data_IF_766179074375
#
_entry.id   IF_766179074375
#
_cell.length_a   1.000
_cell.length_b   1.000
_cell.length_c   1.000
_cell.angle_alpha   90.00
_cell.angle_beta   90.00
_cell.angle_gamma   90.00
#
_symmetry.space_group_name_H-M   'P 1'
#
loop_
_entity.id
_entity.type
_entity.pdbx_description
1 polymer ?
#
# COMPACT_ATOMS: atom_id res chain seq x y z
N UNK A 1 -3.33 31.51 -8.60
CA UNK A 1 -1.91 30.67 -8.00
C UNK A 1 -1.63 29.60 -8.64
N UNK A 2 -0.31 29.38 -8.87
CA UNK A 2 0.29 27.55 -9.26
C UNK A 2 -0.42 27.25 -8.06
N UNK A 3 -1.03 26.09 -8.17
CA UNK A 3 -0.94 25.09 -6.71
C UNK A 3 -0.04 24.59 -6.06
N UNK A 4 -0.23 25.25 -4.74
CA UNK A 4 1.16 24.87 -3.29
C UNK A 4 1.61 23.72 -4.20
N UNK A 5 2.65 23.22 -4.63
CA UNK A 5 3.41 21.80 -4.84
C UNK A 5 3.71 21.34 -3.36
N UNK A 6 2.85 20.24 -3.46
CA UNK A 6 2.37 19.50 -1.95
C UNK A 6 4.02 18.49 -2.31
N UNK A 7 4.50 18.97 -1.02
CA UNK A 7 5.65 17.58 -1.02
C UNK A 7 5.36 16.65 -0.70
N UNK A 8 5.76 15.39 -1.84
CA UNK A 8 5.48 13.81 -1.32
C UNK A 8 6.38 13.40 -0.05
N UNK A 9 6.37 13.44 1.01
CA UNK A 9 6.83 13.09 1.84
C UNK A 9 6.62 11.37 1.93
N UNK A 10 7.81 10.84 1.86
CA UNK A 10 8.30 9.76 1.74
C UNK A 10 8.29 9.38 3.13
N UNK A 11 7.27 8.30 3.43
CA UNK A 11 7.40 8.27 5.41
C UNK A 11 8.46 7.60 5.66
N UNK A 12 9.14 8.22 6.65
CA UNK A 12 10.29 7.69 7.53
C UNK A 12 9.69 7.16 8.91
N UNK A 13 9.75 6.25 9.38
CA UNK A 13 9.24 5.95 11.23
C UNK A 13 8.66 5.03 11.09
N UNK A 14 8.32 4.55 12.42
CA UNK A 14 7.30 3.78 12.91
C UNK A 14 6.22 4.75 13.74
N UNK A 15 5.07 5.12 12.94
CA UNK A 15 4.10 5.78 13.13
C UNK A 15 3.57 7.05 11.97
N UNK A 16 3.34 6.50 10.92
CA UNK A 16 2.76 7.67 9.60
C UNK A 16 1.37 6.85 9.52
N UNK A 17 0.90 8.19 9.78
CA UNK A 17 -0.47 7.92 9.42
C UNK A 17 -0.47 8.56 7.72
N UNK A 18 -1.34 7.38 6.87
CA UNK A 18 -1.86 8.09 5.77
C UNK A 18 -2.07 9.61 5.64
N UNK A 19 -1.62 10.01 4.51
CA UNK A 19 -2.04 11.43 4.66
C UNK A 19 -2.38 11.54 2.82
N UNK A 20 -3.06 12.38 2.29
CA UNK A 20 -3.07 12.42 0.62
C UNK A 20 -1.69 12.76 -0.08
N UNK A 21 -0.77 13.12 0.95
CA UNK A 21 0.32 13.42 0.03
C UNK A 21 1.34 11.96 0.20
N UNK A 22 1.13 11.11 1.51
CA UNK A 22 1.91 10.41 2.09
C UNK A 22 1.09 8.76 1.60
N UNK A 23 1.37 7.83 0.48
CA UNK A 23 0.64 6.63 0.53
C UNK A 23 0.45 5.90 1.77
N UNK A 24 0.01 4.86 1.62
CA UNK A 24 -0.51 3.84 2.41
C UNK A 24 0.70 3.36 2.02
N UNK A 25 1.67 2.96 2.77
CA UNK A 25 2.94 1.94 2.98
C UNK A 25 2.40 0.69 3.71
N UNK A 26 2.25 -0.50 3.40
CA UNK A 26 2.10 -1.56 4.08
C UNK A 26 3.90 -1.83 4.38
N UNK A 27 3.50 -3.05 5.60
CA UNK A 27 4.86 -3.61 6.19
C UNK A 27 5.94 -3.94 4.83
N UNK A 28 5.37 -4.52 3.71
CA UNK A 28 5.87 -5.23 2.84
C UNK A 28 6.50 -4.29 1.99
N UNK A 29 5.61 -2.99 1.63
CA UNK A 29 5.96 -2.10 0.90
C UNK A 29 7.24 -1.11 1.50
N UNK A 30 7.07 -1.37 2.40
CA UNK A 30 8.37 -0.73 3.61
C UNK A 30 9.49 -1.37 3.55
N UNK A 31 9.75 -2.73 3.98
CA UNK A 31 10.45 -3.37 3.34
C UNK A 31 11.18 -3.26 1.86
N UNK A 32 10.27 -3.22 0.88
CA UNK A 32 10.72 -3.21 -0.60
C UNK A 32 11.28 -1.64 -0.56
N UNK A 33 11.22 -0.58 -0.27
CA UNK A 33 11.70 0.33 0.15
C UNK A 33 12.98 1.06 0.30
N UNK A 34 13.17 0.16 1.89
CA UNK A 34 14.62 -0.47 2.42
C UNK A 34 15.59 -0.78 1.75
N UNK A 35 14.47 -2.00 0.98
CA UNK A 35 15.60 -2.29 0.33
C UNK A 35 16.46 -1.67 -1.23
N UNK A 36 15.20 -1.10 -1.35
CA UNK A 36 15.92 -0.23 -2.73
C UNK A 36 16.75 1.18 -2.30
N UNK A 37 16.41 1.41 -1.16
CA UNK A 37 17.46 3.18 -0.19
C UNK A 37 18.62 2.47 0.16
N UNK A 38 18.30 1.03 1.39
CA UNK A 38 19.73 1.25 1.78
C UNK A 38 20.56 0.09 1.25
N UNK A 39 19.93 -1.36 0.21
CA UNK A 39 20.51 -2.32 0.25
C UNK A 39 21.38 -1.90 -1.42
N UNK A 40 21.56 -3.12 -1.75
CA UNK A 40 21.43 -3.72 -3.14
C UNK A 40 19.66 -3.65 -3.68
N UNK A 41 20.03 -4.10 -5.52
CA UNK A 41 18.82 -4.75 -6.18
C UNK A 41 18.30 -6.17 -5.86
N UNK A 42 19.78 -6.66 -5.76
CA UNK A 42 19.72 -8.46 -5.01
C UNK A 42 18.45 -8.60 -3.67
N UNK A 43 18.87 -8.10 -2.53
CA UNK A 43 17.57 -7.88 -1.65
C UNK A 43 16.39 -7.58 -2.08
N UNK A 44 15.88 -6.41 -3.25
CA UNK A 44 14.58 -6.42 -3.33
C UNK A 44 14.59 -7.72 -4.29
N UNK A 45 14.87 -8.15 -5.47
CA UNK A 45 14.67 -9.41 -5.42
C UNK A 45 14.15 -10.45 -5.01
N UNK A 46 15.13 -10.60 -3.93
CA UNK A 46 15.03 -11.90 -2.92
C UNK A 46 13.60 -11.59 -2.57
N UNK A 47 12.89 -10.45 -2.24
CA UNK A 47 11.42 -10.05 -1.59
C UNK A 47 10.37 -10.57 -2.38
N UNK A 48 10.79 -10.04 -4.15
CA UNK A 48 9.96 -10.09 -5.15
C UNK A 48 9.91 -11.97 -5.16
N UNK A 49 11.05 -13.04 -4.97
CA UNK A 49 11.20 -14.34 -5.01
C UNK A 49 10.37 -14.60 -3.94
N UNK A 50 10.37 -14.54 -2.56
CA UNK A 50 10.03 -15.06 -1.43
C UNK A 50 8.25 -14.94 -1.61
N UNK A 51 7.55 -13.56 -2.00
CA UNK A 51 6.94 -12.83 -2.39
C UNK A 51 5.92 -14.36 -3.59
N UNK A 52 6.59 -14.84 -4.71
CA UNK A 52 6.45 -15.47 -5.74
C UNK A 52 6.53 -17.08 -4.87
N UNK A 53 7.39 -17.08 -4.00
CA UNK A 53 7.09 -18.35 -3.34
C UNK A 53 5.76 -19.01 -2.30
N UNK A 54 5.48 -17.86 -1.78
CA UNK A 54 4.27 -17.80 -0.71
C UNK A 54 3.09 -17.63 -2.00
N UNK A 55 2.74 -16.82 -2.66
CA UNK A 55 1.86 -17.01 -3.45
C UNK A 55 1.56 -18.35 -3.97
N UNK A 56 2.75 -18.85 -4.67
CA UNK A 56 2.61 -20.22 -5.50
C UNK A 56 2.34 -21.12 -4.49
N UNK A 57 2.61 -21.05 -2.86
CA UNK A 57 2.18 -22.30 -1.96
C UNK A 57 0.66 -22.08 -0.93
N UNK A 58 0.64 -21.00 -1.55
CA UNK A 58 -1.05 -20.50 -1.19
C UNK A 58 -2.29 -21.05 -2.44
N UNK A 59 -1.47 -21.57 -3.50
CA UNK A 59 -2.09 -22.04 -4.74
C UNK A 59 -2.37 -20.95 -5.37
N UNK A 60 -2.52 -19.12 -5.12
CA UNK A 60 -3.07 -18.54 -5.32
C UNK A 60 -2.47 -18.04 -7.02
N UNK A 61 -1.21 -18.43 -7.40
CA UNK A 61 -0.33 -18.14 -8.39
C UNK A 61 0.46 -19.38 -9.02
N UNK A 62 0.17 -20.49 -9.11
CA UNK A 62 0.60 -21.50 -10.04
C UNK A 62 1.53 -21.28 -10.92
N UNK A 63 1.47 -19.63 -12.02
CA UNK A 63 1.93 -19.53 -12.99
C UNK A 63 3.87 -18.87 -12.60
N UNK A 64 3.52 -18.67 -11.28
CA UNK A 64 5.28 -18.06 -10.92
C UNK A 64 5.85 -19.27 -10.66
N UNK A 65 5.83 -20.53 -10.98
CA UNK A 65 6.71 -21.11 -11.46
C UNK A 65 8.24 -21.43 -11.83
N UNK A 66 7.87 -20.39 -13.35
CA UNK A 66 8.89 -20.24 -13.89
C UNK A 66 10.14 -19.15 -13.29
N UNK A 67 9.47 -18.50 -12.36
CA UNK A 67 10.34 -17.87 -11.14
C UNK A 67 10.74 -18.41 -10.26
N UNK A 68 10.51 -19.37 -9.93
CA UNK A 68 10.64 -20.26 -8.38
C UNK A 68 11.45 -21.28 -8.91
N UNK A 69 11.46 -21.91 -9.66
CA UNK A 69 11.80 -23.40 -9.96
C UNK A 69 13.20 -23.69 -10.78
N UNK A 70 13.61 -22.30 -11.69
CA UNK A 70 14.48 -22.60 -12.24
C UNK A 70 15.64 -21.53 -12.37
N UNK A 71 16.94 -21.34 -12.03
CA UNK A 71 17.78 -21.05 -11.74
C UNK A 71 18.15 -19.58 -12.97
N UNK A 72 17.94 -19.85 -14.04
CA UNK A 72 18.24 -19.01 -15.43
C UNK A 72 17.41 -17.92 -15.58
N UNK A 73 16.24 -17.84 -14.87
CA UNK A 73 14.84 -17.33 -15.30
C UNK A 73 15.14 -16.50 -13.59
N UNK A 74 15.53 -17.05 -13.00
CA UNK A 74 15.93 -16.31 -11.98
C UNK A 74 17.13 -15.27 -12.21
N UNK A 75 17.76 -15.53 -12.89
CA UNK A 75 19.14 -14.80 -13.15
C UNK A 75 18.56 -13.15 -14.23
N UNK A 76 17.47 -14.04 -15.18
CA UNK A 76 17.31 -13.33 -16.14
C UNK A 76 16.47 -12.27 -15.46
N UNK A 77 15.51 -12.58 -14.27
CA UNK A 77 14.41 -11.79 -13.61
C UNK A 77 15.29 -10.80 -12.68
N UNK A 78 16.21 -11.12 -12.34
CA UNK A 78 17.58 -10.26 -11.38
C UNK A 78 17.51 -9.42 -12.31
N UNK A 79 18.11 -9.33 -13.60
CA UNK A 79 18.83 -8.61 -14.89
C UNK A 79 17.31 -7.65 -15.08
N UNK A 80 16.40 -8.21 -15.33
CA UNK A 80 15.23 -7.11 -15.49
C UNK A 80 14.67 -6.50 -14.08
N UNK A 81 15.22 -6.73 -13.02
CA UNK A 81 14.92 -5.27 -11.88
C UNK A 81 15.79 -4.36 -11.91
N UNK A 82 17.08 -5.13 -11.98
CA UNK A 82 18.10 -4.15 -12.46
C UNK A 82 18.13 -2.85 -13.65
N UNK A 83 17.44 -3.33 -14.39
CA UNK A 83 16.80 -2.53 -15.82
C UNK A 83 15.95 -1.07 -15.32
N UNK A 84 15.47 -1.45 -14.08
CA UNK A 84 14.17 0.02 -13.79
C UNK A 84 15.21 0.38 -13.36
N UNK A 85 14.78 2.03 -13.36
CA UNK A 85 15.87 2.78 -12.21
C UNK A 85 15.15 3.03 -11.22
N UNK A 86 16.32 2.60 -9.97
CA UNK A 86 15.83 2.96 -8.27
C UNK A 86 14.56 3.98 -8.18
N UNK A 87 14.38 4.70 -8.71
CA UNK A 87 13.20 6.26 -8.58
C UNK A 87 12.17 5.98 -9.15
N UNK A 88 11.71 4.89 -10.27
CA UNK A 88 10.89 4.33 -10.98
C UNK A 88 10.05 3.30 -9.86
N UNK A 89 11.23 2.13 -9.90
CA UNK A 89 10.85 1.27 -8.45
C UNK A 89 10.06 1.54 -7.45
N UNK A 90 10.25 3.06 -6.70
CA UNK A 90 9.97 3.31 -5.79
C UNK A 90 8.61 3.96 -6.05
N UNK A 91 7.94 4.45 -7.25
CA UNK A 91 7.14 5.17 -7.58
C UNK A 91 6.43 3.65 -8.27
N UNK A 92 6.86 2.52 -8.30
CA UNK A 92 6.05 1.28 -8.70
C UNK A 92 5.47 1.19 -7.16
N UNK A 93 6.21 1.15 -6.35
CA UNK A 93 6.13 0.38 -4.43
C UNK A 93 4.77 0.97 -3.62
N UNK A 94 5.00 2.60 -4.12
CA UNK A 94 4.29 3.33 -3.35
C UNK A 94 3.41 3.68 -4.40
N UNK A 95 2.87 3.09 -5.76
CA UNK A 95 1.88 3.39 -6.22
C UNK A 95 1.74 4.70 -6.70
N UNK A 96 2.73 5.36 -7.20
CA UNK A 96 2.55 7.15 -7.45
C UNK A 96 2.96 6.93 -9.18
N UNK A 97 3.23 6.36 -9.92
CA UNK A 97 4.36 6.39 -11.05
C UNK A 97 3.51 7.54 -11.99
N UNK A 98 2.30 7.57 -12.06
CA UNK A 98 1.53 9.07 -12.28
C UNK A 98 1.87 9.93 -12.03
N UNK A 99 2.33 10.48 -10.76
CA UNK A 99 2.60 11.49 -10.32
C UNK A 99 4.15 11.71 -10.43
N UNK A 100 4.97 10.92 -11.01
CA UNK A 100 6.22 11.10 -10.95
C UNK A 100 6.59 12.14 -12.29
N UNK A 101 6.45 12.05 -13.20
CA UNK A 101 6.25 13.29 -14.27
C UNK A 101 5.88 14.47 -14.16
N UNK A 102 5.40 14.35 -13.48
CA UNK A 102 5.11 15.94 -12.74
C UNK A 102 5.32 16.58 -11.86
N UNK A 103 6.32 15.61 -10.84
CA UNK A 103 6.82 16.53 -10.69
C UNK A 103 7.89 17.16 -10.62
N UNK A 104 8.31 18.30 -9.83
CA UNK A 104 9.60 19.17 -10.02
C UNK A 104 10.70 18.43 -10.92
N UNK A 105 12.00 18.41 -11.70
CA UNK A 105 12.94 18.20 -11.91
C UNK A 105 13.61 17.41 -11.70
N UNK A 106 13.99 18.49 -10.05
CA UNK A 106 15.13 18.14 -8.96
C UNK A 106 14.15 17.41 -7.84
N UNK A 107 13.13 16.55 -7.66
CA UNK A 107 12.46 16.36 -6.79
C UNK A 107 12.98 14.42 -6.74
N UNK A 108 13.50 14.36 -5.58
CA UNK A 108 13.96 12.94 -5.81
C UNK A 108 13.22 11.85 -6.11
N UNK A 109 12.01 11.88 -6.83
CA UNK A 109 10.97 10.93 -6.93
C UNK A 109 10.82 11.05 -8.60
N UNK A 110 11.22 12.35 -9.02
CA UNK A 110 11.06 12.84 -10.34
C UNK A 110 11.43 11.67 -11.55
N UNK A 111 10.72 11.44 -12.29
CA UNK A 111 10.98 10.28 -13.52
C UNK A 111 10.37 11.20 -14.57
N UNK A 112 11.55 11.34 -15.78
CA UNK A 112 11.13 11.66 -17.17
C UNK A 112 9.64 11.34 -17.62
N UNK A 113 8.81 11.08 -18.50
CA UNK A 113 7.49 10.64 -19.43
C UNK A 113 8.46 9.25 -19.73
N UNK A 114 9.13 10.31 -20.83
CA UNK A 114 9.94 8.75 -21.23
C UNK A 114 11.44 8.63 -20.73
N UNK A 115 11.74 7.22 -20.05
CA UNK A 115 12.36 6.67 -19.07
C UNK A 115 13.46 5.97 -20.18
N UNK A 116 12.99 5.30 -20.96
CA UNK A 116 13.89 4.24 -21.97
C UNK A 116 14.10 5.29 -23.45
N UNK A 117 14.93 5.35 -24.07
CA UNK A 117 15.77 5.95 -25.22
C UNK A 117 14.65 4.97 -26.19
N UNK A 118 14.13 3.62 -26.66
CA UNK A 118 13.98 2.87 -27.15
C UNK A 118 12.30 2.15 -26.91
N UNK A 119 11.86 2.35 -28.41
CA UNK A 119 10.33 1.36 -27.76
C UNK A 119 10.76 -0.20 -28.46
N UNK A 120 9.68 -0.74 -28.49
CA UNK A 120 9.47 -2.52 -28.85
C UNK A 120 9.25 -2.96 -27.44
N UNK A 121 9.45 -4.21 -27.22
CA UNK A 121 8.76 -5.41 -26.25
C UNK A 121 9.12 -4.73 -24.71
N UNK A 122 8.01 -4.94 -23.62
CA UNK A 122 8.19 -4.44 -22.31
C UNK A 122 6.84 -4.68 -21.51
N UNK A 123 7.37 -3.72 -20.44
CA UNK A 123 5.98 -3.63 -19.56
C UNK A 123 5.43 -2.46 -19.18
N UNK A 124 4.89 -2.14 -19.37
CA UNK A 124 3.85 -0.75 -18.95
C UNK A 124 2.74 -0.78 -17.18
N UNK A 125 2.90 0.22 -17.01
CA UNK A 125 1.67 0.44 -15.93
C UNK A 125 0.97 1.68 -16.58
N UNK A 126 -0.12 1.20 -16.62
CA UNK A 126 -1.68 2.48 -16.51
C UNK A 126 -2.34 2.30 -15.17
N UNK A 127 -1.91 3.64 -14.76
CA UNK A 127 -2.49 4.23 -13.31
C UNK A 127 -3.85 5.04 -13.76
N UNK A 128 -4.38 5.05 -13.11
CA UNK A 128 -6.47 5.91 -13.54
C UNK A 128 -5.71 6.88 -11.92
N UNK A 129 -5.65 8.37 -12.92
CA UNK A 129 -5.17 9.48 -12.24
C UNK A 129 -6.57 10.51 -12.47
N UNK A 130 -6.96 11.32 -12.23
CA UNK A 130 -8.06 11.80 -12.50
C UNK A 130 -7.74 13.30 -13.41
N UNK A 131 -8.29 13.40 -14.50
CA UNK A 131 -8.36 14.26 -15.77
C UNK A 131 -8.16 15.78 -14.98
N UNK A 132 -6.87 16.39 -15.33
CA UNK A 132 -6.51 18.13 -14.67
C UNK A 132 -6.05 18.11 -13.76
N UNK A 133 -5.95 16.96 -12.79
CA UNK A 133 -4.97 16.89 -11.32
C UNK A 133 -3.36 16.55 -11.48
N UNK A 134 -3.38 16.42 -12.85
CA UNK A 134 -1.33 16.33 -12.92
C UNK A 134 -1.28 15.01 -12.01
N UNK A 135 -1.30 13.79 -12.48
CA UNK A 135 -1.57 12.55 -11.63
C UNK A 135 -2.08 12.26 -10.66
N UNK A 136 -2.89 13.24 -9.97
CA UNK A 136 -3.42 12.77 -8.64
C UNK A 136 -4.79 11.93 -8.99
N UNK A 137 -5.00 11.46 -7.96
CA UNK A 137 -5.85 10.34 -7.82
C UNK A 137 -7.42 11.30 -6.94
N UNK A 138 -8.03 10.47 -6.27
CA UNK A 138 -9.65 11.29 -5.79
C UNK A 138 -9.10 11.85 -4.48
N UNK A 139 -9.74 12.45 -4.21
CA UNK A 139 -10.41 12.87 -3.24
C UNK A 139 -11.02 11.76 -1.98
N UNK A 140 -10.77 11.90 -0.48
CA UNK A 140 -11.25 11.08 0.11
C UNK A 140 -13.36 11.12 -0.23
N UNK A 141 -14.06 12.11 0.03
CA UNK A 141 -15.59 12.16 -0.25
C UNK A 141 -15.56 11.68 -2.02
N UNK A 142 -14.78 11.97 -3.20
CA UNK A 142 -15.29 11.16 -4.43
C UNK A 142 -14.59 9.22 -4.11
N UNK A 143 -14.11 9.21 -3.70
CA UNK A 143 -13.64 7.89 -3.63
C UNK A 143 -14.75 7.14 -2.47
N UNK A 144 -15.00 7.52 -1.93
CA UNK A 144 -16.64 7.01 -1.17
C UNK A 144 -17.84 7.29 -2.03
N UNK A 145 -17.84 8.25 -3.27
CA UNK A 145 -18.66 8.46 -4.43
C UNK A 145 -18.40 7.09 -5.30
N UNK A 146 -17.41 6.54 -5.72
CA UNK A 146 -16.99 5.76 -6.23
C UNK A 146 -17.24 4.12 -5.29
N UNK A 147 -16.55 4.32 -3.98
CA UNK A 147 -17.08 3.20 -3.71
C UNK A 147 -18.40 2.23 -3.41
N UNK A 148 -19.41 3.72 -3.48
CA UNK A 148 -21.13 3.48 -2.85
C UNK A 148 -21.47 3.21 -4.54
N UNK A 149 -20.68 3.61 -5.99
CA UNK A 149 -21.05 3.11 -7.31
C UNK A 149 -20.68 1.19 -7.38
N UNK A 150 -19.46 1.47 -6.67
CA UNK A 150 -18.99 -0.40 -7.29
C UNK A 150 -20.50 -1.28 -6.36
N UNK A 151 -20.74 -0.87 -5.56
CA UNK A 151 -21.37 -1.49 -4.60
C UNK A 151 -22.59 -1.99 -4.50
N UNK A 152 -23.28 -0.49 -5.44
CA UNK A 152 -24.67 -0.30 -6.08
C UNK A 152 -25.09 -1.69 -7.35
N UNK A 153 -23.37 -1.11 -8.15
CA UNK A 153 -23.43 -2.44 -9.17
C UNK A 153 -23.08 -3.65 -8.97
N UNK A 154 -22.47 -4.58 -8.17
CA UNK A 154 -22.37 -5.52 -7.57
C UNK A 154 -23.52 -5.70 -7.17
N UNK A 155 -24.73 -5.48 -6.35
CA UNK A 155 -25.97 -5.23 -5.68
C UNK A 155 -27.10 -5.08 -7.07
N UNK A 156 -26.51 -5.14 -8.27
CA UNK A 156 -27.25 -4.85 -9.66
C UNK A 156 -27.17 -5.75 -10.22
N UNK A 157 -25.98 -6.93 -10.31
CA UNK A 157 -25.42 -7.93 -10.23
C UNK A 157 -26.38 -8.88 -9.35
N UNK A 158 -26.17 -9.17 -8.69
CA UNK A 158 -26.69 -10.28 -7.81
C UNK A 158 -28.39 -10.07 -8.01
N UNK A 159 -28.84 -8.95 -7.80
CA UNK A 159 -30.06 -8.99 -8.48
C UNK A 159 -30.80 -9.55 -9.68
N UNK A 160 -30.13 -8.88 -10.61
CA UNK A 160 -30.10 -9.50 -12.40
C UNK A 160 -29.69 -11.24 -12.40
N UNK A 161 -28.42 -11.54 -11.75
CA UNK A 161 -28.43 -13.37 -11.54
C UNK A 161 -29.52 -14.10 -11.19
N UNK A 162 -29.84 -13.54 -9.80
CA UNK A 162 -31.32 -14.16 -9.23
C UNK A 162 -32.54 -14.32 -10.19
N UNK A 163 -32.65 -13.13 -11.16
CA UNK A 163 -33.51 -13.03 -11.85
C UNK A 163 -33.47 -14.13 -12.94
N UNK A 164 -32.66 -14.42 -13.51
CA UNK A 164 -32.42 -14.65 -14.64
C UNK A 164 -32.45 -14.47 -16.29
N UNK A 165 -33.36 -15.15 -16.83
CA UNK A 165 -33.81 -14.40 -18.13
C UNK A 165 -34.91 -13.45 -17.97
N UNK A 166 -35.73 -13.15 -16.67
CA UNK A 166 -36.41 -12.74 -16.30
C UNK A 166 -36.50 -11.29 -16.44
N UNK A 167 -37.68 -10.34 -16.43
CA UNK A 167 -37.29 -8.98 -15.96
C UNK A 167 -37.34 -8.59 -15.45
N UNK A 168 -36.84 -7.54 -14.90
CA UNK A 168 -36.95 -6.83 -13.40
C UNK A 168 -38.28 -6.56 -13.35
N UNK A 169 -39.22 -6.64 -12.06
CA UNK A 169 -40.26 -6.79 -11.92
C UNK A 169 -41.17 -5.49 -10.98
N UNK A 170 -39.98 -5.79 -9.95
CA UNK A 170 -40.05 -4.83 -8.65
C UNK A 170 -39.68 -3.47 -9.14
N UNK A 171 -40.14 -2.48 -8.36
CA UNK A 171 -39.09 -1.17 -8.34
C UNK A 171 -38.03 -0.89 -8.20
N UNK A 172 -37.39 -1.76 -7.35
CA UNK A 172 -36.15 -2.31 -6.79
C UNK A 172 -34.99 -2.46 -7.85
N UNK A 173 -35.38 -3.73 -8.91
CA UNK A 173 -34.99 -4.77 -9.46
C UNK A 173 -34.27 -3.44 -11.04
N UNK A 174 -35.84 -2.68 -10.93
CA UNK A 174 -35.95 -2.18 -11.84
C UNK A 174 -34.90 -1.04 -12.05
N UNK A 175 -34.54 0.07 -10.81
CA UNK A 175 -33.54 1.08 -10.46
C UNK A 175 -32.38 0.22 -10.48
N UNK A 176 -31.88 -1.01 -10.32
CA UNK A 176 -30.48 -1.73 -10.40
C UNK A 176 -30.29 -2.03 -11.65
N UNK A 177 -31.07 -2.36 -12.21
CA UNK A 177 -30.98 -2.54 -13.38
C UNK A 177 -30.67 -1.07 -14.57
N UNK A 178 -31.53 -0.42 -14.27
CA UNK A 178 -31.39 1.09 -14.71
C UNK A 178 -30.00 1.67 -14.61
N UNK A 179 -29.23 1.30 -13.45
CA UNK A 179 -28.23 1.85 -12.84
C UNK A 179 -26.78 1.16 -13.38
N UNK A 180 -26.98 -0.20 -13.83
CA UNK A 180 -26.52 -1.01 -14.14
C UNK A 180 -25.99 -0.22 -15.57
N UNK A 181 -27.06 -0.41 -16.31
CA UNK A 181 -26.99 0.02 -17.84
C UNK A 181 -26.83 1.72 -17.91
N UNK A 182 -26.49 2.46 -16.76
CA UNK A 182 -26.01 3.93 -17.04
C UNK A 182 -24.45 3.99 -16.86
N UNK A 183 -24.17 2.80 -15.93
CA UNK A 183 -22.43 2.51 -15.71
C UNK A 183 -22.37 1.80 -17.12
N UNK A 184 -22.50 0.81 -17.85
CA UNK A 184 -22.06 0.26 -19.05
C UNK A 184 -22.17 0.82 -20.01
N UNK A 185 -22.94 2.09 -20.16
CA UNK A 185 -23.04 3.38 -21.12
C UNK A 185 -21.86 4.25 -21.25
N UNK A 186 -20.99 4.06 -19.81
CA UNK A 186 -19.94 5.32 -20.34
C UNK A 186 -18.55 5.44 -21.09
N UNK A 187 -18.19 4.02 -20.90
CA UNK A 187 -16.80 4.03 -21.91
C UNK A 187 -17.35 2.72 -22.87
N UNK A 188 -18.63 2.48 -23.10
CA UNK A 188 -19.08 1.54 -24.04
C UNK A 188 -19.06 2.20 -25.37
N UNK A 189 -18.22 1.96 -26.17
CA UNK A 189 -18.11 2.32 -28.30
C UNK A 189 -18.85 1.14 -29.13
N UNK A 190 -20.12 1.69 -29.23
CA UNK A 190 -20.72 1.29 -30.49
C UNK A 190 -21.85 0.50 -29.71
N UNK A 191 -22.82 1.03 -29.89
CA UNK A 191 -24.38 0.91 -29.32
C UNK A 191 -24.54 -0.20 -27.79
N UNK A 192 -25.26 0.59 -27.11
CA UNK A 192 -25.69 -0.07 -25.27
C UNK A 192 -26.68 -0.80 -26.19
N UNK A 193 -26.81 -1.95 -26.23
CA UNK A 193 -28.17 -2.94 -26.37
C UNK A 193 -28.21 -3.36 -25.02
N UNK A 194 -29.39 -3.05 -24.46
CA UNK A 194 -29.92 -3.44 -23.09
C UNK A 194 -29.24 -5.14 -22.91
N UNK A 195 -28.40 -5.09 -22.74
CA UNK A 195 -28.42 -6.79 -22.55
C UNK A 195 -29.19 -6.46 -20.82
N UNK A 196 -29.62 -8.20 -20.29
CA UNK A 196 -30.36 -8.30 -19.40
C UNK A 196 -29.03 -9.00 -18.73
N UNK A 197 -28.07 -8.72 -18.79
CA UNK A 197 -26.82 -8.99 -17.58
C UNK A 197 -26.22 -7.80 -17.63
N UNK A 198 -25.68 -7.14 -16.73
CA UNK A 198 -24.19 -6.62 -16.11
C UNK A 198 -22.78 -6.98 -16.83
N UNK A 199 -22.57 -5.89 -17.91
CA UNK A 199 -21.42 -5.97 -18.66
C UNK A 199 -19.77 -6.27 -17.45
N UNK A 200 -19.77 -5.84 -16.70
CA UNK A 200 -18.09 -5.98 -15.94
C UNK A 200 -18.19 -7.52 -14.90
N UNK A 201 -19.30 -8.01 -14.48
CA UNK A 201 -19.49 -8.50 -14.04
C UNK A 201 -20.17 -10.08 -14.77
N UNK A 202 -19.36 -10.81 -15.24
CA UNK A 202 -19.94 -12.01 -15.74
C UNK A 202 -20.18 -13.28 -15.04
N UNK A 203 -20.25 -13.29 -13.91
CA UNK A 203 -19.92 -15.00 -12.54
C UNK A 203 -19.28 -14.25 -11.47
N UNK A 204 -19.51 -15.20 -10.59
CA UNK A 204 -18.70 -15.06 -9.16
C UNK A 204 -17.28 -15.17 -8.91
N UNK A 205 -16.85 -15.73 -9.92
CA UNK A 205 -15.40 -15.04 -9.79
C UNK A 205 -14.83 -13.85 -10.18
N UNK A 206 -16.02 -13.47 -11.07
CA UNK A 206 -15.75 -11.95 -11.31
C UNK A 206 -16.16 -10.77 -10.29
N UNK A 207 -17.29 -11.29 -9.76
CA UNK A 207 -17.47 -10.83 -8.76
C UNK A 207 -16.63 -10.37 -7.31
N UNK A 208 -16.07 -11.84 -6.93
CA UNK A 208 -15.18 -11.79 -6.27
C UNK A 208 -13.77 -10.64 -6.68
N UNK A 209 -13.22 -10.80 -7.39
CA UNK A 209 -12.07 -9.61 -8.35
C UNK A 209 -13.19 -8.24 -7.68
N UNK A 210 -13.91 -7.91 -8.06
CA UNK A 210 -14.79 -6.56 -8.19
C UNK A 210 -14.65 -6.32 -7.02
N UNK A 211 -14.89 -7.57 -5.44
CA UNK A 211 -15.20 -7.31 -4.22
C UNK A 211 -13.70 -7.27 -3.66
N UNK A 212 -12.69 -7.60 -3.95
CA UNK A 212 -11.38 -7.57 -3.55
C UNK A 212 -10.65 -5.73 -4.03
N UNK A 213 -11.02 -5.48 -5.10
CA UNK A 213 -10.83 -4.05 -5.81
C UNK A 213 -11.68 -3.08 -4.73
N UNK A 214 -12.50 -3.58 -4.36
CA UNK A 214 -13.77 -2.71 -3.14
C UNK A 214 -13.23 -2.47 -2.28
N UNK A 215 -12.61 -4.22 -1.78
CA UNK A 215 -11.99 -3.80 -0.07
C UNK A 215 -10.61 -2.87 -0.06
N UNK A 216 -9.80 -3.17 -1.29
CA UNK A 216 -8.74 -2.49 -1.73
C UNK A 216 -9.18 -0.27 -1.77
N UNK A 217 -10.13 -0.11 -2.35
CA UNK A 217 -10.38 1.37 -2.31
C UNK A 217 -10.95 1.42 -0.54
N UNK A 218 -12.09 1.13 -0.05
CA UNK A 218 -12.65 1.45 1.18
C UNK A 218 -11.38 0.98 2.15
N UNK A 219 -10.20 0.51 1.79
CA UNK A 219 -9.08 1.12 2.83
C UNK A 219 -8.44 1.94 2.62
N UNK A 220 -7.91 2.25 1.41
CA UNK A 220 -7.83 3.73 0.69
C UNK A 220 -8.44 4.85 1.57
N UNK A 221 -9.42 4.27 1.48
CA UNK A 221 -10.78 5.72 1.90
C UNK A 221 -10.20 6.20 3.20
N UNK A 222 -10.29 4.75 4.08
CA UNK A 222 -10.30 4.95 5.58
C UNK A 222 -8.82 6.07 6.02
N UNK A 223 -8.07 6.20 5.21
CA UNK A 223 -6.74 6.94 5.17
C UNK A 223 -6.74 8.23 4.59
N UNK A 224 -7.61 8.46 3.89
CA UNK A 224 -7.71 9.66 3.03
C UNK A 224 -8.99 11.00 3.52
N UNK A 225 -8.38 11.84 3.84
CA UNK A 225 -9.33 13.06 3.59
C UNK A 225 -10.27 13.85 2.97
N UNK A 226 -11.80 13.85 3.13
CA UNK A 226 -12.26 14.39 2.14
C UNK A 226 -12.49 15.48 1.12
N UNK A 227 -11.51 16.31 0.95
CA UNK A 227 -10.99 17.44 0.17
C UNK A 227 -9.68 17.04 -0.13
N UNK A 228 -8.89 16.22 0.14
CA UNK A 228 -7.51 16.14 -0.35
C UNK A 228 -7.02 15.01 -1.70
N UNK A 229 -6.93 15.70 -2.79
CA UNK A 229 -6.34 14.40 -3.67
C UNK A 229 -5.06 13.41 -3.55
N UNK A 230 -5.48 12.44 -3.37
CA UNK A 230 -4.31 11.26 -3.14
C UNK A 230 -2.98 11.11 -3.95
N UNK A 231 -1.90 11.20 -3.83
CA UNK A 231 -0.91 10.94 -4.60
C UNK A 231 -0.97 9.69 -5.06
N UNK A 232 -1.38 8.52 -4.17
CA UNK A 232 -1.52 7.13 -4.38
C UNK A 232 -2.61 6.45 -5.65
N UNK A 233 -2.09 5.97 -6.47
CA UNK A 233 -3.17 5.54 -7.55
C UNK A 233 -3.57 3.94 -7.56
N UNK A 234 -4.39 3.44 -7.68
CA UNK A 234 -4.88 2.23 -8.49
C UNK A 234 -3.70 2.15 -10.36
N UNK A 235 -3.39 0.75 -9.97
CA UNK A 235 -2.69 0.95 -11.28
C UNK A 235 -3.14 -0.70 -11.68
N UNK A 236 -3.00 -0.49 -12.95
CA UNK A 236 -2.60 -2.25 -13.58
C UNK A 236 -1.54 -1.89 -14.34
N UNK A 237 -0.96 -3.44 -14.81
CA UNK A 237 0.22 -3.87 -15.66
C UNK A 237 0.28 -4.63 -16.22
N UNK A 238 0.41 -4.50 -17.41
CA UNK A 238 0.22 -4.99 -18.80
C UNK A 238 1.37 -4.86 -19.51
N UNK A 239 1.46 -6.44 -20.32
CA UNK A 239 2.76 -6.37 -21.31
C UNK A 239 1.97 -6.13 -22.63
N UNK A 240 3.47 -6.18 -23.29
CA UNK A 240 3.51 -5.83 -25.17
C UNK A 240 4.77 -6.80 -25.78
N UNK A 241 4.62 -7.13 -26.72
CA UNK A 241 5.19 -8.09 -27.29
C UNK A 241 5.78 -7.20 -28.76
N UNK A 242 4.89 -6.11 -28.79
CA UNK A 242 5.89 -5.07 -29.86
C UNK A 242 6.65 -3.58 -28.81
N UNK A 243 5.22 -2.97 -28.43
CA UNK A 243 5.32 -1.65 -28.23
C UNK A 243 5.18 -1.36 -27.07
N UNK A 244 6.08 -1.29 -25.59
CA UNK A 244 5.68 -0.88 -24.42
C UNK A 244 4.81 0.95 -24.16
N UNK A 245 5.13 1.22 -25.35
CA UNK A 245 4.83 2.66 -25.37
C UNK A 245 3.25 2.95 -25.74
N UNK A 246 2.65 2.15 -26.82
CA UNK A 246 1.71 2.38 -27.91
C UNK A 246 0.80 0.71 -27.16
N UNK A 247 1.21 0.23 -26.55
CA UNK A 247 0.62 -0.82 -26.45
C UNK A 247 -0.72 -0.43 -24.80
N UNK A 248 0.00 0.36 -24.01
CA UNK A 248 -0.94 1.20 -22.91
C UNK A 248 -2.08 2.20 -23.46
N UNK A 249 -2.15 2.39 -24.40
CA UNK A 249 -3.20 3.15 -25.38
C UNK A 249 -4.47 2.61 -25.37
N UNK A 250 -4.61 0.91 -25.66
CA UNK A 250 -6.00 0.15 -25.62
C UNK A 250 -6.19 0.20 -23.98
N UNK A 251 -5.53 1.00 -23.22
CA UNK A 251 -6.50 1.02 -21.47
C UNK A 251 -7.10 2.48 -21.09
N UNK A 252 -6.60 3.23 -22.32
CA UNK A 252 -7.49 4.78 -22.38
C UNK A 252 -8.72 5.06 -22.64
N UNK A 253 -9.44 5.80 -21.63
CA UNK A 253 -10.84 5.89 -22.12
C UNK A 253 -11.04 6.09 -23.47
N UNK A 254 -10.26 7.29 -24.10
CA UNK A 254 -10.47 7.68 -25.41
C UNK A 254 -9.98 6.85 -26.39
N UNK A 255 -9.88 5.39 -26.39
CA UNK A 255 -10.12 4.41 -27.16
C UNK A 255 -11.24 3.17 -27.00
N UNK A 256 -11.79 3.52 -25.48
CA UNK A 256 -12.85 3.06 -25.21
C UNK A 256 -12.64 1.51 -24.94
N UNK A 257 -13.45 0.76 -23.98
CA UNK A 257 -13.53 -0.84 -24.05
C UNK A 257 -14.02 -1.47 -25.23
N UNK A 258 -12.94 -2.00 -25.93
CA UNK A 258 -12.61 -2.51 -27.65
C UNK A 258 -13.70 -4.26 -27.22
N UNK A 259 -13.88 -4.97 -26.32
CA UNK A 259 -13.55 -6.59 -26.94
C UNK A 259 -14.22 -7.19 -25.88
N UNK A 260 -14.76 -6.86 -24.58
CA UNK A 260 -15.18 -7.96 -23.73
C UNK A 260 -14.21 -8.63 -23.05
N UNK A 261 -12.69 -8.99 -23.49
CA UNK A 261 -11.62 -9.29 -22.62
C UNK A 261 -10.79 -8.32 -21.87
N UNK A 262 -10.96 -6.86 -21.68
CA UNK A 262 -9.87 -6.47 -20.76
C UNK A 262 -10.45 -6.88 -19.53
N UNK A 263 -9.41 -6.19 -18.73
CA UNK A 263 -9.75 -5.77 -17.39
C UNK A 263 -10.42 -5.70 -16.68
N UNK A 264 -12.23 -6.28 -16.26
CA UNK A 264 -13.08 -5.75 -15.95
C UNK A 264 -13.42 -4.94 -14.93
N UNK A 265 -12.46 -4.95 -13.24
CA UNK A 265 -12.52 -4.13 -12.71
C UNK A 265 -12.22 -3.07 -13.12
N UNK A 266 -10.78 -2.89 -13.89
CA UNK A 266 -10.16 -1.53 -14.38
C UNK A 266 -11.25 -0.94 -14.87
N UNK A 267 -12.05 -1.58 -16.11
CA UNK A 267 -13.17 -0.30 -16.30
C UNK A 267 -14.38 -0.33 -15.81
N UNK A 268 -14.54 -1.40 -15.26
CA UNK A 268 -16.06 -0.89 -14.19
C UNK A 268 -15.84 0.65 -13.62
N UNK A 269 -14.63 0.46 -12.48
CA UNK A 269 -14.33 1.76 -11.70
C UNK A 269 -13.84 3.11 -12.64
N UNK A 270 -13.61 2.79 -14.11
CA UNK A 270 -13.55 4.34 -15.00
C UNK A 270 -14.46 4.75 -15.51
N UNK A 271 -15.72 3.65 -15.16
CA UNK A 271 -17.03 3.90 -15.89
C UNK A 271 -17.83 4.30 -14.65
N UNK A 272 -18.07 4.00 -13.22
CA UNK A 272 -18.35 4.47 -12.35
C UNK A 272 -17.99 5.90 -12.00
N UNK A 273 -16.10 6.49 -12.32
CA UNK A 273 -15.85 7.74 -11.92
C UNK A 273 -16.88 8.96 -13.30
N UNK A 274 -16.93 8.26 -14.32
CA UNK A 274 -17.20 8.73 -15.30
C UNK A 274 -18.77 9.10 -15.03
N UNK A 275 -19.77 8.34 -15.00
CA UNK A 275 -20.88 8.41 -14.39
C UNK A 275 -21.04 9.33 -13.16
N UNK A 276 -20.51 9.70 -12.37
CA UNK A 276 -20.68 10.25 -10.99
C UNK A 276 -20.35 11.46 -10.83
N UNK A 277 -19.43 12.36 -12.67
CA UNK A 277 -18.94 13.58 -13.19
C UNK A 277 -17.28 13.43 -12.56
N UNK A 278 -16.57 12.37 -12.32
CA UNK A 278 -15.19 12.40 -12.60
C UNK A 278 -14.68 11.84 -13.93
N UNK A 279 -13.77 13.00 -14.40
CA UNK A 279 -13.47 12.08 -15.67
C UNK A 279 -11.82 11.46 -15.63
N UNK A 280 -11.89 10.55 -15.57
CA UNK A 280 -10.83 9.47 -15.73
C UNK A 280 -9.93 9.48 -16.44
N UNK A 281 -8.64 9.79 -16.16
CA UNK A 281 -7.23 9.65 -16.79
C UNK A 281 -6.25 8.61 -16.67
N UNK A 282 -5.83 8.17 -17.69
CA UNK A 282 -4.53 6.90 -17.75
C UNK A 282 -3.76 7.79 -17.81
N UNK A 283 -2.49 7.22 -16.87
CA UNK A 283 -1.08 8.13 -17.07
C UNK A 283 -0.20 6.54 -17.49
N UNK A 284 -0.11 6.14 -18.81
CA UNK A 284 1.04 4.84 -19.15
C UNK A 284 2.07 5.50 -19.09
N UNK A 285 2.88 4.23 -18.29
CA UNK A 285 4.28 4.43 -18.11
C UNK A 285 5.11 2.78 -18.56
N UNK A 286 6.07 2.89 -19.09
CA UNK A 286 6.65 1.70 -19.56
C UNK A 286 7.72 1.81 -18.52
N UNK A 287 7.50 0.12 -17.62
CA UNK A 287 8.51 0.25 -16.34
C UNK A 287 9.67 -1.00 -16.63
N UNK A 288 9.39 -1.60 -17.77
CA UNK A 288 10.74 -2.56 -17.62
C UNK A 288 10.52 -3.13 -19.36
N UNK A 289 11.48 -3.04 -19.91
CA UNK A 289 12.11 -3.68 -21.59
C UNK A 289 12.15 -4.94 -20.79
N UNK A 290 11.86 -5.39 -22.07
CA UNK A 290 12.60 -6.54 -22.57
C UNK A 290 13.63 -6.98 -23.75
N UNK A 291 14.54 -7.91 -24.01
CA UNK A 291 15.51 -7.78 -24.76
C UNK A 291 16.13 -9.13 -24.86
N UNK A 292 15.11 -10.33 -24.74
CA UNK A 292 15.69 -11.51 -25.21
C UNK A 292 14.79 -12.23 -24.93
N UNK A 293 14.31 -13.18 -25.75
CA UNK A 293 13.54 -14.23 -25.66
C UNK A 293 12.86 -14.83 -24.41
N UNK A 294 11.93 -14.82 -23.92
CA UNK A 294 10.95 -15.29 -22.57
C UNK A 294 11.13 -14.07 -21.26
N UNK A 295 12.00 -12.90 -21.74
CA UNK A 295 11.89 -11.80 -20.96
C UNK A 295 10.54 -11.57 -20.49
N UNK A 296 9.75 -11.19 -21.40
CA UNK A 296 8.18 -10.55 -21.54
C UNK A 296 7.56 -11.37 -20.30
N UNK A 297 7.39 -12.74 -20.08
CA UNK A 297 6.58 -13.21 -19.26
C UNK A 297 7.12 -12.94 -17.39
N UNK A 298 8.66 -12.98 -17.25
CA UNK A 298 9.55 -13.12 -16.04
C UNK A 298 9.07 -11.29 -15.93
N UNK A 299 9.32 -10.40 -16.74
CA UNK A 299 8.81 -8.93 -16.62
C UNK A 299 7.76 -8.12 -16.09
N UNK A 300 6.68 -9.07 -16.75
CA UNK A 300 5.32 -8.64 -16.47
C UNK A 300 5.24 -9.45 -14.80
N UNK A 301 5.74 -10.54 -14.20
CA UNK A 301 5.73 -11.00 -13.51
C UNK A 301 6.78 -10.12 -11.95
N UNK A 302 7.38 -9.87 -12.52
CA UNK A 302 8.18 -8.86 -11.53
C UNK A 302 7.61 -7.60 -11.74
N UNK A 303 7.40 -6.87 -12.84
CA UNK A 303 6.14 -5.94 -12.78
C UNK A 303 5.29 -5.58 -11.71
N UNK A 304 4.36 -6.90 -11.81
CA UNK A 304 3.35 -7.08 -10.71
C UNK A 304 3.38 -7.22 -9.74
N UNK A 305 4.74 -8.11 -9.22
CA UNK A 305 5.37 -8.00 -7.47
C UNK A 305 5.50 -6.70 -7.03
N UNK A 306 6.35 -5.68 -7.92
CA UNK A 306 6.63 -4.31 -7.62
C UNK A 306 5.62 -3.40 -7.32
N UNK A 307 4.80 -3.49 -8.20
CA UNK A 307 3.41 -2.65 -8.31
C UNK A 307 2.70 -2.41 -6.93
N UNK A 308 2.45 -1.69 -6.02
CA UNK A 308 1.73 -1.75 -5.10
C UNK A 308 2.69 -3.00 -3.77
N UNK A 309 3.54 -3.30 -4.07
CA UNK A 309 3.95 -4.68 -3.41
C UNK A 309 2.83 -5.40 -4.02
N UNK A 310 2.35 -5.83 -4.99
CA UNK A 310 1.04 -6.91 -5.50
C UNK A 310 0.33 -6.02 -6.55
N UNK A 311 0.42 -6.35 -7.78
CA UNK A 311 -0.76 -5.41 -8.75
C UNK A 311 -2.12 -5.65 -8.82
N UNK A 312 -2.02 -6.76 -8.43
CA UNK A 312 -3.98 -8.17 -8.25
C UNK A 312 -3.98 -7.42 -7.64
N UNK A 313 -5.58 -7.95 -7.95
CA UNK A 313 -6.83 -7.34 -7.43
C UNK A 313 -7.27 -7.89 -5.89
N UNK A 314 -6.19 -9.40 -5.95
CA UNK A 314 -6.39 -9.48 -4.03
C UNK A 314 -5.15 -9.12 -3.73
N UNK A 315 -4.39 -7.76 -4.28
CA UNK A 315 -3.25 -7.77 -3.13
C UNK A 315 -3.17 -6.30 -3.45
N UNK A 316 -3.94 -5.39 -3.84
CA UNK A 316 -3.98 -3.77 -3.62
C UNK A 316 -3.88 -3.25 -4.72
N UNK A 317 -4.10 -4.24 -6.19
CA UNK A 317 -3.97 -3.15 -7.80
C UNK A 317 -5.28 -3.32 -8.82
N UNK A 318 -4.87 -3.53 -9.62
CA UNK A 318 -5.80 -3.80 -10.79
C UNK A 318 -5.67 -4.95 -11.26
N UNK A 319 -5.09 -5.86 -11.29
CA UNK A 319 -4.82 -7.53 -12.62
C UNK A 319 -5.72 -8.33 -12.02
N UNK A 320 -6.60 -8.36 -12.94
CA UNK A 320 -7.39 -9.32 -12.60
C UNK A 320 -7.04 -10.84 -13.25
N UNK A 321 -5.92 -10.82 -14.32
CA UNK A 321 -5.32 -11.78 -14.57
C UNK A 321 -4.23 -12.05 -13.87
N UNK A 322 -3.43 -13.14 -14.17
CA UNK A 322 -2.19 -13.46 -13.85
C UNK A 322 -1.44 -13.57 -15.08
N UNK A 323 0.01 -12.73 -13.89
CA UNK A 323 1.26 -12.60 -14.77
C UNK A 323 1.26 -13.26 -15.84
N UNK A 324 2.40 -12.90 -16.65
CA UNK A 324 3.49 -14.07 -17.70
C UNK A 324 2.27 -14.78 -18.54
N UNK A 325 1.38 -14.47 -18.90
CA UNK A 325 0.34 -15.45 -19.81
C UNK A 325 0.79 -15.20 -21.38
N UNK A 326 1.50 -13.35 -21.38
CA UNK A 326 1.97 -13.51 -23.00
C UNK A 326 3.28 -13.93 -23.30
N UNK A 327 3.36 -14.76 -24.49
CA UNK A 327 4.44 -15.37 -25.19
C UNK A 327 4.99 -13.91 -25.65
N UNK A 328 7.16 -13.89 -25.76
CA UNK A 328 7.40 -13.46 -26.64
C UNK A 328 7.04 -13.34 -28.34
N UNK A 329 6.96 -12.11 -28.99
CA UNK A 329 7.21 -12.78 -30.47
C UNK A 329 8.47 -13.25 -30.58
N UNK A 330 8.16 -14.60 -31.34
CA UNK A 330 8.97 -15.76 -32.03
C UNK A 330 10.05 -15.16 -32.91
N UNK A 331 9.72 -13.91 -33.94
CA UNK A 331 10.62 -13.57 -34.89
C UNK A 331 10.99 -12.16 -34.73
N UNK A 332 10.88 -11.45 -33.28
CA UNK A 332 11.14 -10.10 -33.30
C UNK A 332 12.67 -10.56 -33.07
N UNK A 333 13.72 -9.29 -33.18
CA UNK A 333 14.88 -9.00 -33.46
C UNK A 333 15.04 -8.12 -32.19
N UNK A 334 15.83 -8.73 -30.87
CA UNK A 334 16.36 -7.86 -29.68
C UNK A 334 17.97 -7.58 -29.64
N UNK A 335 18.40 -7.30 -30.86
CA UNK A 335 19.47 -6.48 -30.96
C UNK A 335 19.70 -5.43 -30.53
N UNK A 336 18.16 -4.62 -31.25
CA UNK A 336 18.18 -3.30 -30.52
C UNK A 336 18.12 -3.16 -29.04
N UNK A 337 17.04 -3.63 -28.64
CA UNK A 337 16.61 -3.67 -27.24
C UNK A 337 17.34 -4.05 -26.12
N UNK A 338 18.41 -4.81 -26.50
CA UNK A 338 19.36 -5.33 -25.57
C UNK A 338 20.75 -4.00 -25.35
N UNK A 339 21.07 -3.71 -26.43
CA UNK A 339 21.66 -2.52 -26.41
C UNK A 339 21.09 -0.96 -26.14
N UNK A 340 19.43 -0.76 -25.93
CA UNK A 340 18.68 0.04 -25.52
C UNK A 340 18.88 0.06 -23.84
N UNK A 341 18.94 -1.68 -23.30
CA UNK A 341 18.72 -2.21 -22.39
C UNK A 341 19.82 -2.07 -21.15
N UNK A 342 20.76 -2.05 -22.03
CA UNK A 342 22.16 -2.46 -20.95
C UNK A 342 23.20 -1.76 -21.30
N UNK A 343 23.16 -0.61 -22.55
CA UNK A 343 24.15 0.44 -23.06
C UNK A 343 23.93 1.82 -22.40
N UNK A 344 22.51 2.04 -23.01
CA UNK A 344 21.69 3.23 -23.53
C UNK A 344 21.18 3.68 -22.35
N UNK A 345 20.81 3.02 -21.14
CA UNK A 345 20.50 3.31 -19.85
C UNK A 345 21.53 3.07 -18.42
N UNK A 346 21.74 4.25 -18.06
CA UNK A 346 23.47 5.04 -17.51
C UNK A 346 22.84 4.24 -16.15
N UNK A 347 21.70 3.64 -15.82
CA UNK A 347 21.06 3.16 -14.50
C UNK A 347 22.07 1.97 -14.45
N UNK A 348 21.39 1.08 -15.23
CA UNK A 348 21.69 -0.85 -15.69
C UNK A 348 22.80 -0.84 -15.32
N UNK A 349 23.98 -0.91 -15.80
CA UNK A 349 25.22 -0.98 -15.30
C UNK A 349 25.62 -0.57 -13.71
N UNK A 350 25.47 0.65 -13.21
CA UNK A 350 25.52 0.89 -12.48
C UNK A 350 25.07 0.15 -11.05
N UNK A 351 23.96 0.39 -11.42
CA UNK A 351 23.12 -0.75 -10.72
C UNK A 351 23.87 -2.23 -10.18
N UNK A 352 24.08 -2.59 -11.54
CA UNK A 352 24.66 -3.99 -11.45
C UNK A 352 26.11 -3.56 -10.46
N UNK A 353 26.73 -3.10 -10.57
CA UNK A 353 28.15 -2.71 -10.18
C UNK A 353 28.18 -2.43 -9.01
N UNK A 354 26.83 -1.67 -8.10
CA UNK A 354 26.81 -1.69 -6.88
C UNK A 354 26.30 -2.91 -6.21
N UNK A 355 25.44 -3.91 -6.63
CA UNK A 355 25.04 -5.28 -6.46
C UNK A 355 25.95 -5.83 -6.23
N UNK A 356 26.75 -6.21 -7.49
CA UNK A 356 28.34 -7.03 -7.33
C UNK A 356 29.41 -6.74 -6.08
N UNK A 357 29.62 -5.12 -6.18
CA UNK A 357 30.46 -4.68 -5.19
C UNK A 357 29.43 -5.07 -3.30
N UNK A 358 28.59 -4.97 -3.10
CA UNK A 358 27.84 -4.92 -2.07
C UNK A 358 27.92 -6.81 -1.87
N UNK A 359 27.85 -7.69 -2.87
CA UNK A 359 27.56 -8.94 -2.63
C UNK A 359 28.67 -9.37 -2.40
N UNK A 360 30.06 -8.83 -2.60
CA UNK A 360 31.35 -8.84 -2.57
C UNK A 360 31.53 -8.72 -0.83
N UNK A 361 31.12 -8.11 -0.86
CA UNK A 361 31.61 -7.58 0.53
C UNK A 361 30.68 -8.57 1.43
N UNK A 362 29.31 -8.56 1.48
CA UNK A 362 29.12 -10.30 2.32
C UNK A 362 29.82 -11.10 1.84
N UNK A 363 29.81 -11.82 0.96
CA UNK A 363 30.99 -12.93 1.16
C UNK A 363 32.39 -12.34 1.91
N UNK A 364 32.79 -11.66 1.56
CA UNK A 364 34.12 -11.15 2.45
C UNK A 364 33.64 -11.13 4.32
N UNK A 365 32.60 -10.47 4.18
CA UNK A 365 31.84 -10.90 6.00
C UNK A 365 32.16 -12.00 6.19
N UNK A 366 30.91 -12.99 5.58
CA UNK A 366 31.04 -14.54 5.70
C UNK A 366 32.19 -15.06 5.91
N UNK A 367 33.05 -14.87 5.27
CA UNK A 367 34.22 -15.13 5.63
C UNK A 367 35.39 -15.21 6.26
N UNK A 368 34.77 -13.97 6.77
CA UNK A 368 35.45 -13.55 8.50
C UNK A 368 34.77 -14.20 9.43
N UNK A 369 33.64 -14.04 9.53
CA UNK A 369 32.75 -14.70 10.26
C UNK A 369 33.02 -16.33 10.68
N UNK A 370 32.64 -17.28 9.44
CA UNK A 370 33.59 -18.67 9.01
C UNK A 370 34.29 -18.79 9.95
N UNK A 371 35.72 -17.80 9.65
CA UNK A 371 36.68 -17.74 10.08
C UNK A 371 37.08 -17.65 12.00
N UNK A 372 36.25 -16.55 12.64
CA UNK A 372 35.71 -16.12 13.44
C UNK A 372 35.12 -17.76 14.41
N UNK A 373 33.85 -18.17 13.56
CA UNK A 373 34.10 -19.37 14.44
C UNK A 373 34.93 -20.23 14.38
N UNK A 374 35.63 -20.71 13.57
CA UNK A 374 36.42 -21.59 13.63
C UNK A 374 37.71 -21.28 14.52
N UNK A 375 37.99 -20.30 14.86
CA UNK A 375 39.14 -20.03 15.40
C UNK A 375 38.05 -19.78 17.33
N UNK A 376 37.18 -19.28 17.21
CA UNK A 376 36.17 -19.56 18.26
C UNK A 376 35.84 -20.89 18.49
N UNK A 377 35.98 -22.04 17.66
CA UNK A 377 35.40 -23.00 17.85
C UNK A 377 35.17 -24.03 18.87
N UNK A 378 36.05 -23.93 19.91
CA UNK A 378 35.96 -24.12 21.46
C UNK A 378 34.97 -23.28 22.24
N UNK A 379 34.92 -22.05 21.93
CA UNK A 379 34.23 -20.70 22.57
C UNK A 379 32.86 -21.09 21.87
N UNK A 380 32.33 -21.18 20.77
CA UNK A 380 30.83 -20.83 20.35
C UNK A 380 30.06 -22.14 20.89
N UNK A 381 30.78 -23.76 21.02
CA UNK A 381 29.96 -24.90 21.81
C UNK A 381 30.48 -24.48 22.99
N UNK A 382 31.30 -24.30 23.91
CA UNK A 382 31.11 -23.49 25.47
C UNK A 382 30.01 -22.32 25.56
N UNK A 383 29.86 -21.24 24.32
CA UNK A 383 29.18 -20.56 24.49
C UNK A 383 27.56 -20.93 24.14
N UNK A 384 27.34 -21.75 23.36
CA UNK A 384 26.09 -22.53 23.23
C UNK A 384 25.62 -23.35 24.45
N UNK A 385 26.93 -24.33 24.84
CA UNK A 385 26.31 -25.13 26.39
C UNK A 385 26.12 -23.98 27.30
N UNK A 386 26.79 -22.86 27.13
CA UNK A 386 26.30 -21.85 28.09
C UNK A 386 25.03 -20.99 27.81
N UNK A 387 24.98 -21.13 26.53
CA UNK A 387 23.61 -20.47 26.51
C UNK A 387 22.35 -21.10 26.80
N UNK A 388 22.82 -22.54 26.41
CA UNK A 388 21.64 -23.74 26.69
C UNK A 388 21.65 -23.57 28.11
N UNK A 389 22.48 -23.41 28.88
CA UNK A 389 22.45 -23.95 30.52
C UNK A 389 22.09 -22.60 30.75
N UNK A 390 22.34 -21.51 30.40
CA UNK A 390 21.60 -19.95 30.74
C UNK A 390 19.81 -19.84 30.75
N UNK A 391 19.77 -20.92 29.06
CA UNK A 391 18.52 -20.56 28.98
C UNK A 391 17.64 -21.55 30.01
N UNK A 392 18.22 -22.92 30.68
CA UNK A 392 18.00 -23.45 31.11
C UNK A 392 17.66 -23.23 32.85
N UNK A 393 18.83 -22.37 32.77
CA UNK A 393 18.74 -21.40 34.21
C UNK A 393 17.70 -20.45 34.35
N UNK A 394 17.13 -19.95 32.92
CA UNK A 394 16.22 -19.12 32.74
C UNK A 394 14.60 -19.43 32.71
N UNK A 395 14.62 -21.02 32.19
CA UNK A 395 13.70 -21.67 32.21
C UNK A 395 13.10 -21.67 33.65
N UNK A 396 14.34 -21.96 34.37
CA UNK A 396 14.32 -22.71 36.02
C UNK A 396 14.17 -21.12 36.84
N UNK A 397 14.39 -19.70 36.54
CA UNK A 397 14.00 -18.12 36.87
C UNK A 397 12.94 -18.45 36.19
N UNK A 398 12.25 -18.60 35.31
CA UNK A 398 10.98 -17.99 35.05
C UNK A 398 9.69 -18.34 36.47
N UNK A 399 9.90 -19.40 37.30
CA UNK A 399 9.04 -19.63 38.42
C UNK A 399 9.43 -18.42 39.54
N UNK A 400 10.59 -18.21 39.91
CA UNK A 400 11.02 -16.69 40.43
C UNK A 400 10.72 -15.31 39.89
N UNK A 401 11.25 -15.09 38.31
CA UNK A 401 10.39 -14.17 38.11
C UNK A 401 8.43 -13.93 37.98
N UNK A 402 7.81 -15.02 38.11
CA UNK A 402 6.49 -14.76 38.04
C UNK A 402 6.17 -14.90 39.61
N UNK A 403 7.17 -15.59 40.81
CA UNK A 403 7.00 -15.07 41.59
C UNK A 403 7.28 -13.30 42.35
N UNK A 404 8.52 -13.01 41.50
CA UNK A 404 8.59 -11.37 42.32
C UNK A 404 7.64 -10.62 41.01
N UNK A 405 7.16 -10.95 39.97
CA UNK A 405 5.93 -10.06 39.22
C UNK A 405 4.79 -10.46 40.10
N UNK A 406 4.23 -11.39 41.15
CA UNK A 406 3.58 -11.68 42.13
C UNK A 406 3.76 -10.43 43.30
N UNK A 407 4.61 -10.43 43.82
CA UNK A 407 5.53 -9.75 44.83
C UNK A 407 5.30 -8.00 44.41
N UNK A 408 5.60 -7.81 42.97
CA UNK A 408 5.37 -6.72 42.78
C UNK A 408 3.99 -6.11 42.48
N UNK A 409 3.24 -6.72 41.77
CA UNK A 409 1.98 -6.65 41.87
C UNK A 409 1.18 -6.42 43.20
N UNK A 410 1.45 -7.35 44.24
CA UNK A 410 1.10 -7.00 45.90
C UNK A 410 1.53 -5.74 46.37
N UNK A 411 2.68 -5.43 45.78
CA UNK A 411 3.49 -3.92 46.29
C UNK A 411 2.23 -3.25 45.46
N UNK A 412 2.30 -2.93 44.55
CA UNK A 412 1.41 -1.92 44.11
C UNK A 412 -0.03 -1.91 44.39
N UNK A 413 -0.71 -2.95 44.57
CA UNK A 413 -2.26 -3.10 45.22
C UNK A 413 -2.42 -2.55 46.54
N UNK A 414 -1.27 -2.77 47.43
CA UNK A 414 -0.91 -1.97 48.91
C UNK A 414 -0.47 -0.92 48.85
N UNK A 415 0.40 -0.31 47.51
CA UNK A 415 0.48 1.22 47.27
C UNK A 415 -0.66 1.85 46.62
N UNK A 416 -1.43 1.29 45.71
CA UNK A 416 -2.19 1.82 45.45
C UNK A 416 -3.66 1.93 46.68
N UNK A 417 -3.76 1.22 47.54
CA UNK A 417 -4.70 1.11 48.66
C UNK A 417 -4.02 2.93 49.85
N UNK A 418 -2.65 2.43 50.17
CA UNK A 418 -1.92 3.88 50.53
C UNK A 418 -2.29 4.90 49.93
N UNK A 419 -2.04 5.19 48.70
CA UNK A 419 -2.38 6.35 48.16
C UNK A 419 -3.66 6.81 48.54
N UNK A 420 -5.13 5.60 48.33
CA UNK A 420 -6.32 6.30 48.64
C UNK A 420 -6.54 6.41 49.77
N UNK A 421 -6.29 6.02 50.97
CA UNK A 421 -6.18 5.85 52.41
C UNK A 421 -5.68 7.67 52.51
N UNK A 422 -4.41 8.16 52.08
CA UNK A 422 -3.70 9.53 52.34
C UNK A 422 -4.59 10.53 51.32
N UNK A 423 -5.16 10.11 49.98
CA UNK A 423 -6.35 10.54 49.73
C UNK A 423 -7.27 11.00 50.71
N UNK A 424 -7.72 9.78 50.91
CA UNK A 424 -9.22 10.27 51.86
C UNK A 424 -9.11 10.65 53.06
N UNK A 425 -7.22 10.97 53.73
CA UNK A 425 -7.19 11.40 55.18
C UNK A 425 -6.98 13.24 54.39
N UNK A 426 -6.23 13.47 53.29
CA UNK A 426 -6.30 14.64 52.80
C UNK A 426 -7.44 15.42 52.72
N UNK A 427 -8.60 14.70 51.86
CA UNK A 427 -10.00 15.27 51.62
C UNK A 427 -10.24 14.80 53.38
N UNK A 428 -10.27 14.30 54.09
CA UNK A 428 -10.62 14.29 55.64
C UNK A 428 -10.15 16.35 56.41
N UNK A 429 -8.70 16.36 55.94
CA UNK A 429 -8.01 17.69 56.70
C UNK A 429 -8.39 18.88 55.60
N UNK A 430 -8.78 18.51 54.52
CA UNK A 430 -9.55 19.87 53.53
C UNK A 430 -10.99 20.17 54.14
N UNK A 431 -11.82 19.13 54.66
CA UNK A 431 -13.35 19.32 55.18
C UNK A 431 -13.01 20.12 56.70
N UNK A 432 -12.29 19.51 57.21
CA UNK A 432 -11.66 19.98 58.50
C UNK A 432 -11.40 21.53 58.44
N UNK A 433 -10.17 22.29 57.44
CA UNK A 433 -9.91 23.33 57.30
C UNK A 433 -11.24 24.18 56.94
N UNK A 434 -12.18 23.32 55.95
CA UNK A 434 -13.48 24.13 55.47
C UNK A 434 -14.07 24.59 56.75
N UNK A 435 -14.31 23.30 57.79
CA UNK A 435 -14.94 24.05 59.12
C UNK A 435 -14.42 24.82 59.82
N UNK A 436 -13.70 24.87 59.66
CA UNK A 436 -12.57 25.83 60.21
C UNK A 436 -12.23 27.76 59.66
N UNK A 437 -12.57 27.88 58.45
CA UNK A 437 -12.91 29.02 58.08
C UNK A 437 -14.20 29.34 57.94
N UNK A 438 -15.14 27.84 58.30
CA UNK A 438 -16.44 28.89 58.20
C UNK A 438 -16.74 29.20 59.63
N UNK A 439 -16.04 28.49 60.63
CA UNK A 439 -16.31 28.88 62.02
C UNK A 439 -15.18 30.30 62.06
N UNK A 440 -14.01 30.55 61.59
CA UNK A 440 -13.47 31.83 61.41
C UNK A 440 -14.52 32.75 61.35
N UNK A 441 -14.99 32.72 59.72
CA UNK A 441 -15.99 33.47 59.54
C UNK A 441 -17.31 34.10 60.42
N UNK A 442 -17.61 33.06 60.64
CA UNK A 442 -18.77 33.61 61.71
C UNK A 442 -18.10 34.20 63.27
N UNK A 443 -17.19 33.89 63.89
CA UNK A 443 -16.46 34.49 64.47
C UNK A 443 -16.52 35.84 64.75
N UNK A 444 -15.75 36.65 62.99
CA UNK A 444 -15.35 37.57 62.52
C UNK A 444 -16.82 38.72 62.21
N UNK A 445 -17.75 37.96 61.90
CA UNK A 445 -19.26 38.26 61.92
C UNK A 445 -19.17 38.77 63.40
N UNK A 446 -19.46 37.77 64.60
CA UNK A 446 -19.48 38.39 66.01
C UNK A 446 -19.12 39.17 66.69
N UNK A 447 -17.63 39.30 65.86
CA UNK A 447 -17.41 40.96 66.37
C UNK A 447 -17.28 42.08 65.64
N UNK A 448 -17.92 41.62 64.44
CA UNK A 448 -18.37 42.68 63.76
C UNK A 448 -19.49 43.49 64.40
N UNK A 449 -20.56 42.32 64.89
CA UNK A 449 -22.00 42.43 65.52
C UNK A 449 -21.84 43.35 66.93
N UNK A 450 -20.73 42.89 67.73
CA UNK A 450 -20.20 43.76 69.23
C UNK A 450 -19.21 44.55 68.80
N UNK A 451 -18.51 45.18 67.92
CA UNK A 451 -18.30 46.19 67.37
C UNK A 451 -19.58 47.53 66.66
N UNK A 452 -20.49 46.88 66.55
CA UNK A 452 -21.73 47.78 65.92
C UNK A 452 -22.68 48.13 67.13
N UNK A 453 -22.39 46.97 68.27
CA UNK A 453 -23.26 47.51 69.68
C UNK A 453 -22.72 48.59 70.25
N UNK A 454 -21.41 48.38 70.41
CA UNK A 454 -20.53 49.63 71.55
C UNK A 454 -20.47 50.81 70.62
N UNK A 455 -20.98 51.09 69.62
CA UNK A 455 -21.61 52.71 69.12
C UNK A 455 -22.86 53.20 69.23
N UNK A 456 -23.51 52.58 70.23
CA UNK A 456 -24.21 53.31 70.55
C UNK A 456 -24.29 53.65 72.60
N UNK A 457 -24.34 55.10 72.47
CA UNK A 457 -24.58 56.39 73.85
C UNK A 457 -23.19 56.09 74.62
N UNK A 458 -22.62 57.28 74.71
CA UNK A 458 -22.95 57.92 76.03
C UNK A 458 -23.08 59.85 74.89
N UNK A 459 -24.82 60.26 75.54
CA UNK A 459 -24.90 61.70 75.30
C UNK A 459 -24.12 62.37 76.73
N UNK A 460 -23.41 63.78 76.18
CA UNK A 460 -23.13 64.65 77.33
C UNK A 460 -22.30 63.95 78.48
#
# INVERSE_FOLDING_TARGET
>A
MPPTTAVVDIPSGPGFEPTANVPIVTRKMKEMLVAVDQSCLMDLFIIVIEKAQANNAERVHPDMRNLIEDEDSQHMAMELVHSIPKRLIKGMVLGITALQHNLPGDHPLHVAERIYNHDGPGVYVASIAVAGRSGRGWTGAELGRIINGIEKYVEAWTSLERLGDSNPTTPGDKELANFAAQVDAQLRVGSARRTKKVMYISGAVQKGKVQAVLGTLKHMRAGLADDVESAQLLSYYGCSSLSAYTGPEAHTPAKGWYQGKGNQPYWLLMSVMKRIGIEPEVKPKTVIRTWEFGHLRLAETVGTMLGLGGSLVEDWGLNAQRPGGKPDDPNHDFTMDELAAKVWNPWFLSQMEETAALVKRRLELNDMLERAFDICGETWDSMRAKAERNAAALECLNPQVAELRSILALTQCKLSELVARLRAEANRRNDFLAILNELIDDLRDVERRMTHQGGVSNPV
#
